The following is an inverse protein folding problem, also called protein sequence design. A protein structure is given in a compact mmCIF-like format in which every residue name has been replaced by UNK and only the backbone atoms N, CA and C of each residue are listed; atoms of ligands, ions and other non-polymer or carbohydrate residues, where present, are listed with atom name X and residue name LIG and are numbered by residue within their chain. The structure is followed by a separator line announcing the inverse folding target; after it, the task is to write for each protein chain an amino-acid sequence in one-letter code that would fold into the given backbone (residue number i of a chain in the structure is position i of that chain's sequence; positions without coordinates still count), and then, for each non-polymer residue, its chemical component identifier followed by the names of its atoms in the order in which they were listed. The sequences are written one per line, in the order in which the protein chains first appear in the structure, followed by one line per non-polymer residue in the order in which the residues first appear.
data_IF_056206025045
#
_entry.id   IF_056206025045
#
_cell.length_a   1.000
_cell.length_b   1.000
_cell.length_c   1.000
_cell.angle_alpha   90.00
_cell.angle_beta   90.00
_cell.angle_gamma   90.00
#
_symmetry.space_group_name_H-M   'P 1'
#
loop_
_entity.id
_entity.type
_entity.pdbx_description
1 polymer ?
#
# COMPACT_ATOMS: atom_id res chain seq x y z
N UNK A 1 -5.90 3.38 11.41
CA UNK A 1 -4.82 3.41 10.39
C UNK A 1 -4.00 3.65 11.78
N UNK A 2 -2.71 2.48 11.57
CA UNK A 2 -1.37 2.82 12.45
C UNK A 2 -0.52 3.38 12.00
N UNK A 3 -1.08 5.12 11.86
CA UNK A 3 -0.41 5.92 10.90
C UNK A 3 0.46 6.28 11.47
N UNK A 4 1.99 6.32 12.21
CA UNK A 4 3.18 6.69 12.90
C UNK A 4 3.92 7.25 12.30
N UNK A 5 3.50 8.30 11.16
CA UNK A 5 4.52 8.99 10.59
C UNK A 5 4.32 10.36 11.36
N UNK A 6 5.82 11.11 11.61
CA UNK A 6 6.27 12.70 11.98
C UNK A 6 6.51 13.00 10.72
N UNK A 7 6.12 14.44 10.21
CA UNK A 7 6.54 15.31 9.16
C UNK A 7 8.26 15.89 10.08
N UNK A 8 9.30 15.78 8.81
CA UNK A 8 10.35 16.38 9.57
C UNK A 8 10.49 17.76 8.57
N UNK A 9 11.20 18.66 9.78
CA UNK A 9 11.87 19.49 9.19
C UNK A 9 13.25 19.35 8.89
N UNK A 10 13.74 19.61 7.72
CA UNK A 10 15.43 19.79 7.49
C UNK A 10 16.18 20.59 8.16
N UNK A 11 15.43 21.88 8.87
CA UNK A 11 16.17 23.02 9.56
C UNK A 11 16.61 22.62 11.11
N UNK A 12 15.91 21.45 11.20
CA UNK A 12 15.76 21.13 12.89
C UNK A 12 16.48 20.16 13.29
N UNK A 13 18.03 20.44 12.40
CA UNK A 13 19.30 19.40 12.85
C UNK A 13 19.11 17.92 12.31
N UNK A 14 19.98 17.33 12.84
CA UNK A 14 20.40 15.55 12.60
C UNK A 14 19.42 14.76 13.27
N UNK A 15 18.75 15.15 14.42
CA UNK A 15 17.84 14.25 14.64
C UNK A 15 16.87 14.27 14.17
N UNK A 16 16.28 15.23 12.74
CA UNK A 16 15.36 15.18 12.46
C UNK A 16 14.00 15.31 12.57
N UNK A 17 13.70 15.75 13.92
CA UNK A 17 12.12 15.96 14.31
C UNK A 17 12.74 16.81 15.87
N UNK A 18 11.52 17.53 15.74
CA UNK A 18 11.52 18.36 16.81
C UNK A 18 10.90 18.06 18.07
N UNK A 19 10.56 17.34 19.07
CA UNK A 19 10.06 17.24 20.04
C UNK A 19 9.52 18.90 20.63
N UNK A 20 8.49 19.66 20.21
CA UNK A 20 8.60 21.22 21.06
C UNK A 20 7.45 20.78 22.36
N UNK A 21 8.02 21.03 23.27
CA UNK A 21 7.17 21.23 24.34
C UNK A 21 6.35 19.68 24.97
N UNK A 22 6.73 19.14 25.41
CA UNK A 22 5.91 17.93 26.12
C UNK A 22 5.77 18.79 27.69
N UNK A 23 4.76 18.97 28.18
CA UNK A 23 3.99 19.26 29.72
C UNK A 23 3.38 17.83 29.99
N UNK A 24 3.83 16.23 30.90
CA UNK A 24 3.05 15.72 30.92
C UNK A 24 3.12 14.96 29.60
N UNK A 25 1.89 14.24 29.38
CA UNK A 25 1.98 13.01 28.57
C UNK A 25 1.32 13.49 26.67
N UNK A 26 1.75 14.79 26.80
CA UNK A 26 1.37 15.74 25.44
C UNK A 26 2.84 16.11 24.92
N UNK A 27 2.77 15.40 23.45
CA UNK A 27 3.71 15.84 22.65
C UNK A 27 3.04 16.55 21.67
N UNK A 28 3.68 18.17 21.56
CA UNK A 28 3.46 19.21 20.34
C UNK A 28 4.76 18.77 19.61
N UNK A 29 4.09 18.23 18.33
CA UNK A 29 5.43 18.38 16.97
C UNK A 29 4.75 19.79 16.60
N UNK A 30 5.79 20.72 16.27
CA UNK A 30 5.90 21.74 15.36
C UNK A 30 6.08 21.46 14.27
N UNK A 31 5.77 21.92 12.96
CA UNK A 31 6.14 21.29 11.37
C UNK A 31 6.10 22.92 10.88
N UNK A 32 7.55 22.39 10.53
CA UNK A 32 7.89 23.92 9.33
C UNK A 32 7.02 23.50 8.22
N UNK A 33 6.71 24.39 7.19
CA UNK A 33 6.29 24.36 5.95
C UNK A 33 7.16 24.76 4.91
N UNK A 34 7.62 24.29 3.81
CA UNK A 34 7.53 22.88 3.31
C UNK A 34 8.19 21.59 4.10
N UNK A 35 7.63 20.91 4.67
CA UNK A 35 8.22 19.48 5.28
C UNK A 35 8.54 18.86 3.99
N UNK A 36 9.71 18.26 3.95
CA UNK A 36 10.60 17.84 2.65
C UNK A 36 10.72 15.85 3.06
N UNK A 37 10.95 16.14 4.46
CA UNK A 37 10.97 14.03 4.56
C UNK A 37 9.38 13.62 5.83
N UNK A 38 9.64 12.71 6.04
CA UNK A 38 8.72 12.07 6.65
C UNK A 38 9.38 10.96 7.67
N UNK A 39 8.96 11.34 9.02
CA UNK A 39 10.06 10.87 9.77
C UNK A 39 8.92 9.03 10.05
N UNK A 40 9.48 7.72 9.76
CA UNK A 40 8.83 6.39 10.30
C UNK A 40 9.22 6.39 11.43
N UNK A 41 8.56 6.17 12.12
CA UNK A 41 8.65 5.57 13.44
C UNK A 41 8.38 4.31 13.94
N UNK A 42 8.16 3.30 13.18
CA UNK A 42 7.42 2.50 13.39
C UNK A 42 7.58 1.18 12.16
N UNK A 43 7.89 0.31 12.49
CA UNK A 43 8.15 -0.95 11.80
C UNK A 43 6.71 -1.80 11.34
N UNK A 44 5.43 -0.88 11.97
CA UNK A 44 4.41 -1.03 11.68
C UNK A 44 3.74 0.30 11.10
N UNK A 45 4.34 0.45 10.17
CA UNK A 45 3.89 1.62 9.46
C UNK A 45 3.01 1.53 8.16
N UNK A 46 2.12 1.35 8.15
CA UNK A 46 0.93 1.36 6.78
C UNK A 46 -0.24 1.64 7.25
N UNK A 47 -1.23 0.69 5.96
CA UNK A 47 -2.35 0.72 6.27
C UNK A 47 -3.10 -0.27 7.04
N UNK A 48 -3.93 0.09 7.60
CA UNK A 48 -4.62 -1.20 8.03
C UNK A 48 -4.53 -2.82 7.91
N UNK A 49 -4.09 -3.46 8.02
CA UNK A 49 -4.51 -4.94 7.94
C UNK A 49 -5.60 -5.32 7.17
N UNK A 50 -5.72 -5.79 6.55
CA UNK A 50 -7.49 -5.79 5.88
C UNK A 50 -7.93 -4.77 5.34
N UNK A 51 -7.57 -4.27 4.62
CA UNK A 51 -7.41 -2.59 4.02
C UNK A 51 -8.58 -2.93 2.64
N UNK A 52 -8.90 -4.26 2.19
CA UNK A 52 -9.79 -4.85 1.30
C UNK A 52 -11.14 -3.73 0.70
N UNK A 53 -11.62 -3.47 1.76
CA UNK A 53 -12.42 -2.63 1.42
C UNK A 53 -12.71 -1.33 1.35
N UNK A 54 -11.33 -0.65 1.39
CA UNK A 54 -10.61 0.77 1.53
C UNK A 54 -10.08 0.38 -0.47
N UNK A 55 -9.57 -0.34 -0.60
CA UNK A 55 -9.19 -0.85 -1.64
C UNK A 55 -10.11 -0.86 -2.71
N UNK A 56 -11.25 -1.77 -2.51
CA UNK A 56 -12.28 -1.51 -3.27
C UNK A 56 -13.31 -0.68 -3.66
N UNK A 57 -13.44 0.33 -2.83
CA UNK A 57 -13.57 1.71 -2.70
C UNK A 57 -12.33 2.98 -3.33
N UNK A 58 -11.65 2.10 -3.84
CA UNK A 58 -9.91 3.01 -4.58
C UNK A 58 -9.75 4.16 -3.67
N UNK A 59 -9.67 3.95 -2.30
CA UNK A 59 -9.17 5.11 -1.55
C UNK A 59 -8.21 4.22 -0.54
N UNK A 60 -7.27 5.44 0.30
CA UNK A 60 -6.49 4.75 1.50
C UNK A 60 -5.11 4.86 0.90
N UNK A 61 -4.35 5.49 -0.42
CA UNK A 61 -3.35 5.49 -1.23
C UNK A 61 -3.12 7.01 -0.84
N UNK A 62 -2.08 7.42 -1.56
CA UNK A 62 -1.68 8.91 -2.09
C UNK A 62 -2.39 9.59 -2.96
N UNK A 63 -3.29 8.79 -3.56
CA UNK A 63 -3.40 9.36 -4.76
C UNK A 63 -4.70 10.87 -5.30
N UNK A 64 -4.61 11.50 -5.43
CA UNK A 64 -5.59 12.49 -5.64
C UNK A 64 -7.11 11.94 -5.06
N UNK A 65 -7.54 12.79 -4.02
CA UNK A 65 -8.64 12.38 -3.48
C UNK A 65 -10.01 12.53 -4.12
N UNK A 66 -9.57 13.99 -5.74
CA UNK A 66 -10.49 14.04 -6.10
C UNK A 66 -10.91 13.12 -7.16
N UNK A 67 -9.69 11.94 -7.66
CA UNK A 67 -9.84 10.89 -8.55
C UNK A 67 -10.75 9.92 -8.09
N UNK A 68 -12.14 9.43 -9.19
CA UNK A 68 -12.90 8.18 -8.83
C UNK A 68 -12.54 7.17 -9.52
N UNK A 69 -12.51 6.05 -8.49
CA UNK A 69 -12.10 4.98 -9.02
C UNK A 69 -13.54 3.66 -8.73
N UNK A 70 -13.96 3.42 -9.97
CA UNK A 70 -14.74 2.63 -10.29
C UNK A 70 -15.22 0.88 -9.58
N UNK A 71 -15.11 0.58 -8.29
CA UNK A 71 -15.25 -0.31 -7.51
C UNK A 71 -15.35 -1.72 -8.43
N UNK A 72 -15.00 -2.77 -8.40
CA UNK A 72 -15.51 -3.67 -9.68
C UNK A 72 -16.90 -4.14 -9.47
N UNK A 73 -17.63 -4.79 -10.03
CA UNK A 73 -18.43 -5.12 -10.58
C UNK A 73 -18.82 -6.58 -9.09
N UNK A 74 -20.00 -6.59 -8.47
CA UNK A 74 -20.24 -7.94 -7.77
C UNK A 74 -20.04 -7.85 -6.59
N UNK A 75 -20.18 -8.26 -5.43
CA UNK A 75 -19.63 -8.18 -3.60
C UNK A 75 -18.92 -9.13 -3.21
N UNK A 76 -18.30 -8.78 -2.37
CA UNK A 76 -17.18 -9.78 -1.79
C UNK A 76 -17.98 -11.47 -2.03
N UNK A 77 -18.80 -11.60 -1.67
CA UNK A 77 -19.53 -12.80 -1.64
C UNK A 77 -19.98 -13.32 -2.76
N UNK A 78 -20.14 -12.57 -4.14
CA UNK A 78 -20.16 -13.12 -5.60
C UNK A 78 -19.10 -13.79 -5.61
N UNK A 79 -17.60 -13.24 -4.94
CA UNK A 79 -16.32 -14.01 -5.45
C UNK A 79 -15.59 -15.22 -4.72
N UNK A 80 -15.82 -14.87 -3.03
CA UNK A 80 -15.38 -15.24 -1.99
C UNK A 80 -16.81 -16.54 -1.39
N UNK A 81 -17.96 -16.61 -1.76
CA UNK A 81 -18.47 -17.76 -1.71
C UNK A 81 -19.11 -18.06 -2.60
N UNK A 82 -18.87 -17.66 -4.17
CA UNK A 82 -19.17 -18.38 -5.23
C UNK A 82 -19.51 -19.93 -5.42
N UNK A 83 -19.72 -20.52 -6.90
CA UNK A 83 -20.01 -21.95 -6.51
C UNK A 83 -18.81 -22.54 -6.41
N UNK A 84 -17.71 -22.29 -7.06
CA UNK A 84 -16.37 -22.92 -6.59
C UNK A 84 -15.37 -22.63 -5.21
N UNK A 85 -15.70 -21.63 -4.68
CA UNK A 85 -15.18 -21.26 -3.27
C UNK A 85 -16.03 -22.35 -2.44
N UNK A 86 -17.41 -22.45 -2.35
CA UNK A 86 -18.28 -22.99 -1.51
C UNK A 86 -18.27 -21.80 0.11
N UNK A 87 -17.80 -22.58 1.00
CA UNK A 87 -18.57 -22.00 2.70
C UNK A 87 -16.86 -21.16 2.53
N UNK A 88 -15.94 -21.86 2.10
CA UNK A 88 -14.80 -21.59 2.65
C UNK A 88 -14.24 -20.10 3.02
N UNK A 89 -14.81 -18.88 1.72
CA UNK A 89 -14.29 -17.49 2.26
C UNK A 89 -13.44 -17.57 1.31
N UNK A 90 -12.84 -18.27 0.52
CA UNK A 90 -11.70 -18.45 -0.62
C UNK A 90 -12.22 -18.30 -1.88
N UNK A 91 -11.40 -16.99 -2.20
CA UNK A 91 -11.53 -16.55 -3.73
C UNK A 91 -11.17 -17.38 -4.63
N UNK A 92 -11.56 -18.12 -5.40
CA UNK A 92 -11.19 -18.97 -6.25
C UNK A 92 -11.30 -18.43 -7.83
N UNK A 93 -10.06 -18.43 -8.51
CA UNK A 93 -10.37 -18.32 -10.17
C UNK A 93 -11.71 -18.53 -11.11
N UNK A 94 -12.33 -19.91 -10.67
CA UNK A 94 -13.49 -20.16 -11.58
C UNK A 94 -14.67 -19.18 -11.07
N UNK A 95 -14.15 -18.65 -9.87
CA UNK A 95 -15.55 -17.78 -9.29
C UNK A 95 -15.66 -16.60 -10.65
N UNK A 96 -14.56 -16.08 -10.63
CA UNK A 96 -14.23 -14.90 -12.00
C UNK A 96 -14.54 -15.23 -13.20
N UNK A 97 -14.85 -16.44 -13.68
CA UNK A 97 -15.45 -16.88 -15.04
C UNK A 97 -16.87 -17.28 -14.70
N UNK A 98 -18.05 -17.25 -13.62
CA UNK A 98 -19.05 -17.15 -14.04
C UNK A 98 -20.41 -16.46 -14.77
N UNK A 99 -21.48 -16.92 -15.00
CA UNK A 99 -22.04 -16.18 -16.14
C UNK A 99 -22.36 -14.27 -16.07
N UNK A 100 -21.81 -14.38 -17.00
CA UNK A 100 -22.25 -12.91 -17.06
C UNK A 100 -20.91 -11.38 -16.31
N UNK A 101 -19.79 -12.96 -16.14
CA UNK A 101 -18.56 -11.67 -15.52
C UNK A 101 -17.51 -12.10 -16.23
N UNK A 102 -16.05 -12.50 -16.41
CA UNK A 102 -15.54 -12.71 -17.00
C UNK A 102 -15.37 -13.94 -18.21
N UNK A 103 -15.14 -13.83 -19.39
CA UNK A 103 -15.19 -14.99 -20.26
C UNK A 103 -13.76 -15.71 -19.63
N UNK A 104 -12.07 -14.94 -19.37
CA UNK A 104 -11.07 -15.55 -19.39
C UNK A 104 -10.94 -15.43 -18.26
N UNK A 105 -9.68 -16.41 -17.52
CA UNK A 105 -9.07 -15.96 -16.72
C UNK A 105 -8.39 -14.86 -16.65
N UNK A 106 -8.48 -14.37 -14.89
CA UNK A 106 -7.49 -13.39 -14.54
C UNK A 106 -6.17 -13.00 -14.37
N UNK A 107 -5.76 -14.38 -14.39
CA UNK A 107 -4.42 -14.65 -13.66
C UNK A 107 -3.04 -13.66 -13.96
N UNK A 108 -3.20 -13.83 -15.53
CA UNK A 108 -2.11 -13.28 -15.96
C UNK A 108 -2.32 -11.30 -16.03
N UNK A 109 -3.37 -10.94 -15.79
CA UNK A 109 -3.31 -9.39 -14.75
C UNK A 109 -2.75 -9.79 -13.37
N UNK A 110 -3.04 -10.63 -12.65
CA UNK A 110 -2.78 -10.56 -11.15
C UNK A 110 -1.20 -10.89 -11.38
N UNK A 111 -1.24 -11.71 -11.82
CA UNK A 111 0.85 -12.06 -12.32
C UNK A 111 1.16 -10.55 -12.91
N UNK A 112 1.15 -10.07 -13.70
CA UNK A 112 1.79 -8.87 -14.21
C UNK A 112 1.39 -7.90 -13.04
N UNK A 113 0.31 -7.69 -11.85
CA UNK A 113 0.37 -6.89 -10.86
C UNK A 113 1.86 -7.29 -9.84
N UNK A 114 1.72 -8.53 -9.62
CA UNK A 114 2.94 -9.15 -8.83
C UNK A 114 4.21 -8.77 -9.06
N UNK A 115 4.64 -8.73 -10.53
CA UNK A 115 5.99 -8.84 -11.43
C UNK A 115 6.46 -6.95 -11.27
N UNK A 116 5.35 -6.16 -11.22
CA UNK A 116 5.54 -4.86 -10.93
C UNK A 116 5.79 -4.65 -9.56
N UNK A 117 4.89 -5.06 -8.52
CA UNK A 117 5.23 -5.38 -7.28
C UNK A 117 6.51 -5.46 -6.95
N UNK A 118 7.38 -6.73 -7.68
CA UNK A 118 8.10 -7.00 -7.29
C UNK A 118 9.75 -6.03 -7.62
N UNK A 119 8.98 -5.44 -8.70
CA UNK A 119 10.23 -4.14 -9.13
C UNK A 119 10.47 -3.32 -8.32
N UNK A 120 9.21 -2.92 -7.75
CA UNK A 120 8.92 -1.91 -7.03
C UNK A 120 9.38 -1.88 -5.52
N UNK A 121 9.07 -3.19 -5.00
CA UNK A 121 9.90 -3.66 -4.04
C UNK A 121 11.29 -3.70 -3.25
N UNK A 122 11.87 -4.43 -4.31
CA UNK A 122 13.35 -4.28 -4.62
C UNK A 122 14.13 -2.42 -4.86
N UNK A 123 13.37 -1.65 -5.42
CA UNK A 123 13.87 -0.29 -5.58
C UNK A 123 13.34 0.68 -3.99
N UNK A 124 12.15 -0.18 -3.50
CA UNK A 124 11.94 0.93 -1.87
C UNK A 124 13.28 -0.24 -0.95
N UNK A 125 13.49 -0.85 -1.31
CA UNK A 125 14.42 -1.80 -0.04
C UNK A 125 16.04 -1.04 -0.55
N UNK A 126 16.12 -1.15 -1.86
CA UNK A 126 17.14 -0.34 -2.34
C UNK A 126 17.56 1.03 -1.59
N UNK A 127 16.30 1.83 -1.62
CA UNK A 127 15.87 3.05 -0.93
C UNK A 127 15.95 3.31 0.29
N UNK A 128 16.36 2.08 1.05
CA UNK A 128 16.01 2.10 2.51
C UNK A 128 14.64 2.26 3.05
N UNK A 129 13.87 2.17 2.92
CA UNK A 129 12.19 2.36 2.96
C UNK A 129 11.70 1.11 3.64
N UNK A 130 11.73 0.05 2.93
CA UNK A 130 11.30 -1.29 3.43
C UNK A 130 12.71 -2.41 3.71
N UNK A 131 11.98 -3.27 4.74
CA UNK A 131 13.00 -4.59 4.57
C UNK A 131 12.28 -5.19 3.72
N UNK A 132 12.61 -6.60 2.83
CA UNK A 132 12.23 -7.44 2.01
C UNK A 132 12.83 -8.98 3.32
N UNK A 133 12.37 -9.25 3.88
CA UNK A 133 13.19 -10.48 4.56
C UNK A 133 13.06 -11.98 3.30
N UNK A 134 12.30 -11.83 2.35
CA UNK A 134 12.60 -12.43 1.08
C UNK A 134 12.80 -11.98 -0.37
N UNK A 135 13.70 -11.59 -0.93
CA UNK A 135 13.95 -10.28 -1.96
C UNK A 135 13.28 -11.46 -2.86
N UNK A 136 13.35 -12.68 -3.07
CA UNK A 136 13.08 -13.71 -4.64
C UNK A 136 11.23 -13.99 -4.50
N UNK A 137 10.34 -13.54 -3.87
CA UNK A 137 9.82 -13.38 -4.26
C UNK A 137 8.46 -13.51 -3.40
N UNK A 138 8.54 -14.16 -2.16
CA UNK A 138 6.86 -14.59 -2.41
C UNK A 138 6.51 -13.32 -1.03
N UNK A 139 6.00 -12.05 -1.74
CA UNK A 139 5.48 -10.89 -0.68
C UNK A 139 4.49 -11.63 -0.04
N UNK A 140 4.76 -12.77 0.90
CA UNK A 140 3.96 -13.26 1.66
C UNK A 140 3.78 -12.34 3.35
N UNK A 141 2.87 -12.05 3.97
CA UNK A 141 2.00 -11.04 4.80
C UNK A 141 3.23 -11.36 5.85
N UNK A 142 4.19 -10.26 6.20
CA UNK A 142 5.10 -10.52 7.59
C UNK A 142 6.00 -10.61 6.77
N UNK A 143 6.64 -10.62 5.51
CA UNK A 143 8.17 -10.86 5.17
C UNK A 143 8.20 -9.04 4.42
N UNK A 144 7.46 -8.35 4.47
CA UNK A 144 7.84 -6.73 4.06
C UNK A 144 7.41 -5.75 5.46
N UNK A 145 8.24 -5.12 6.24
CA UNK A 145 8.46 -4.03 6.85
C UNK A 145 9.41 -2.87 6.80
N UNK A 146 8.24 -1.73 7.14
CA UNK A 146 8.83 -0.21 7.02
C UNK A 146 10.11 -0.25 7.89
N UNK A 147 10.80 0.50 7.71
CA UNK A 147 12.17 0.99 7.88
C UNK A 147 12.22 1.79 9.12
N UNK A 148 12.22 2.35 10.10
CA UNK A 148 12.46 3.06 10.53
C UNK A 148 13.23 4.39 10.08
N UNK A 149 13.09 5.38 10.05
CA UNK A 149 13.97 6.45 9.63
C UNK A 149 13.57 8.13 8.83
N UNK A 150 14.00 8.78 8.24
CA UNK A 150 13.91 9.84 7.32
C UNK A 150 13.82 9.62 5.98
N UNK A 151 12.57 9.96 5.30
CA UNK A 151 12.37 9.18 3.85
C UNK A 151 11.62 10.80 3.02
N UNK A 152 12.28 10.62 2.33
CA UNK A 152 11.75 11.74 1.56
C UNK A 152 10.70 11.77 0.75
N UNK A 153 9.70 12.94 0.73
CA UNK A 153 8.19 12.65 0.37
C UNK A 153 7.95 11.75 -0.55
N UNK A 154 8.18 11.28 -1.82
CA UNK A 154 7.91 10.46 -2.60
C UNK A 154 8.41 9.19 -2.56
N UNK A 155 9.48 8.93 -1.50
CA UNK A 155 10.26 7.43 -1.56
C UNK A 155 9.03 7.37 -0.49
N UNK A 156 8.23 8.08 0.50
CA UNK A 156 7.71 7.71 1.80
C UNK A 156 6.10 7.37 0.86
N UNK A 157 5.73 8.66 0.52
CA UNK A 157 4.65 8.08 -0.31
C UNK A 157 4.41 6.74 -1.11
N UNK A 158 5.45 6.35 -2.10
CA UNK A 158 5.66 4.79 -2.86
C UNK A 158 5.47 4.24 -1.95
N UNK A 159 6.03 3.95 -0.94
CA UNK A 159 6.14 2.83 0.15
C UNK A 159 4.61 2.53 0.35
N UNK A 160 3.80 4.32 1.15
CA UNK A 160 2.75 4.03 1.34
C UNK A 160 1.34 3.08 0.42
N UNK A 161 2.23 3.50 -1.04
CA UNK A 161 1.00 3.10 -1.67
C UNK A 161 1.25 1.47 -2.20
N UNK A 162 2.43 1.14 -2.13
CA UNK A 162 3.11 0.08 -2.11
C UNK A 162 2.52 -1.05 -0.86
N UNK A 163 2.48 -0.72 0.40
CA UNK A 163 1.84 -0.95 1.40
C UNK A 163 0.70 -1.39 1.36
N UNK A 164 -0.47 -0.58 0.70
CA UNK A 164 -2.29 -0.44 0.37
C UNK A 164 -2.15 -1.69 -0.65
N UNK A 165 -1.26 -1.90 -1.57
CA UNK A 165 -1.64 -3.19 -2.95
C UNK A 165 -1.46 -4.30 -1.89
N UNK A 166 -0.14 -4.75 -0.94
CA UNK A 166 0.50 -5.45 -0.38
C UNK A 166 -0.88 -6.12 0.86
N UNK A 167 -1.21 -4.73 1.33
CA UNK A 167 -2.49 -5.36 2.61
C UNK A 167 -3.58 -5.56 2.08
N UNK A 168 -4.01 -5.24 0.68
CA UNK A 168 -4.99 -5.55 0.25
C UNK A 168 -5.38 -7.21 -0.33
N UNK A 169 -4.28 -7.75 -0.55
CA UNK A 169 -4.00 -9.25 -0.62
C UNK A 169 -4.37 -9.66 -2.54
N UNK A 170 -5.34 -8.81 -3.08
CA UNK A 170 -5.94 -9.28 -4.39
C UNK A 170 -5.27 -9.59 -5.26
N UNK A 171 -3.84 -8.72 -5.53
CA UNK A 171 -3.09 -8.47 -6.53
C UNK A 171 -4.04 -7.94 -7.45
N UNK A 172 -4.55 -6.99 -6.91
CA UNK A 172 -5.36 -6.25 -7.57
C UNK A 172 -7.16 -6.27 -8.19
N UNK A 173 -7.62 -7.55 -7.76
CA UNK A 173 -8.42 -8.20 -8.45
C UNK A 173 -10.05 -7.33 -7.25
N UNK A 174 -9.85 -6.56 -6.22
CA UNK A 174 -10.55 -5.84 -5.85
C UNK A 174 -11.19 -4.43 -6.63
N UNK A 175 -10.10 -3.95 -7.17
CA UNK A 175 -10.14 -2.59 -7.68
C UNK A 175 -9.22 -2.41 -8.94
N UNK A 176 -9.19 -3.30 -10.10
CA UNK A 176 -8.52 -3.09 -10.97
C UNK A 176 -7.85 -1.67 -11.75
N UNK A 177 -8.78 -0.44 -11.43
CA UNK A 177 -8.68 0.48 -12.13
C UNK A 177 -7.46 1.57 -10.73
N UNK A 178 -7.78 1.10 -9.78
CA UNK A 178 -6.95 1.88 -8.37
C UNK A 178 -5.78 0.86 -8.42
N UNK A 179 -5.54 0.20 -8.39
CA UNK A 179 -4.08 -0.61 -8.59
C UNK A 179 -3.60 -0.10 -9.13
N UNK A 180 -3.90 -0.38 -10.46
CA UNK A 180 -3.02 0.28 -11.81
C UNK A 180 -2.86 1.69 -11.84
N UNK A 181 -3.25 2.53 -11.16
CA UNK A 181 -3.02 4.04 -11.12
C UNK A 181 -2.10 3.90 -9.56
N UNK A 182 -2.38 3.27 -8.32
CA UNK A 182 -1.29 3.34 -7.49
C UNK A 182 0.23 2.65 -8.15
N UNK A 183 -0.02 1.72 -8.66
CA UNK A 183 1.48 1.17 -9.35
C UNK A 183 2.14 2.24 -10.40
N UNK A 184 1.21 2.72 -11.17
CA UNK A 184 2.09 4.05 -11.98
C UNK A 184 2.43 5.36 -10.97
N UNK A 185 1.44 5.50 -10.03
CA UNK A 185 1.92 6.66 -8.96
C UNK A 185 3.46 6.53 -8.60
N UNK A 186 3.50 5.13 -8.15
CA UNK A 186 4.67 4.46 -7.08
C UNK A 186 5.93 4.33 -8.66
N UNK A 187 5.72 4.00 -9.72
CA UNK A 187 6.96 4.28 -10.50
C UNK A 187 7.16 5.45 -10.83
N UNK A 188 6.52 6.39 -11.13
CA UNK A 188 6.64 7.59 -11.39
C UNK A 188 7.63 8.35 -10.34
N UNK A 189 6.83 8.17 -8.59
CA UNK A 189 7.53 8.69 -7.42
C UNK A 189 9.08 8.27 -7.20
N UNK A 190 8.93 7.21 -7.91
CA UNK A 190 10.90 6.57 -7.93
C UNK A 190 11.16 6.77 -8.98
N UNK A 191 10.86 7.25 -10.13
CA UNK A 191 11.85 7.02 -11.07
C UNK A 191 12.26 5.94 -12.21
N UNK A 192 11.14 4.75 -11.91
CA UNK A 192 11.44 3.64 -12.50
C UNK A 192 10.39 3.32 -14.02
#
# INVERSE_FOLDING_TARGET
GKNKAIYQNETVGNAGWAILNGTGDTLTVVFDVPTTHVYANSGHLGPHHGNQANTWHGIGGTIDPGTTFTAHSGGCVECHMGPESGHSFNAVEGNCQVTGCHSSSKQDYMDGVFDRMQVIGAALDAAHAIHLDDPTGDYAYGNVHPLYGSHDRDTFNAMWNFLVILEDRSMGAHNPTYIQALLTEIESLLGI
#
